data_IF_749683063687
#
_entry.id   IF_749683063687
#
_cell.length_a   1.000
_cell.length_b   1.000
_cell.length_c   1.000
_cell.angle_alpha   90.00
_cell.angle_beta   90.00
_cell.angle_gamma   90.00
#
_symmetry.space_group_name_H-M   'P 1'
#
loop_
_entity.id
_entity.type
_entity.pdbx_description
1 polymer ?
#
# COMPACT_ATOMS: atom_id res chain seq x y z
N UNK A 1 -12.52 22.06 -10.24
CA UNK A 1 -12.18 21.90 -9.04
C UNK A 1 -11.87 20.49 -8.87
N UNK A 2 -10.73 20.04 -8.36
CA UNK A 2 -10.59 18.92 -7.91
C UNK A 2 -11.67 18.68 -6.05
N UNK A 3 -12.03 17.43 -5.52
CA UNK A 3 -12.72 17.80 -4.73
C UNK A 3 -11.90 17.01 -3.53
N UNK A 4 -12.17 17.87 -2.37
CA UNK A 4 -11.10 18.00 -1.32
C UNK A 4 -10.85 16.35 -0.96
N UNK A 5 -11.79 15.64 -0.69
CA UNK A 5 -11.84 13.96 -0.65
C UNK A 5 -11.27 13.53 -1.27
N UNK A 6 -10.71 13.21 -2.20
CA UNK A 6 -10.39 12.07 -3.24
C UNK A 6 -8.56 12.84 -3.14
N UNK A 7 -8.22 14.26 -3.29
CA UNK A 7 -7.18 14.47 -2.74
C UNK A 7 -6.55 14.01 -1.42
N UNK A 8 -7.33 14.19 -0.43
CA UNK A 8 -6.42 13.32 0.92
C UNK A 8 -5.69 11.86 0.97
N UNK A 9 -6.60 10.82 0.44
CA UNK A 9 -5.73 9.63 0.18
C UNK A 9 -4.94 9.70 -0.76
N UNK A 10 -4.76 10.32 -1.77
CA UNK A 10 -3.41 10.60 -3.03
C UNK A 10 -2.45 10.96 -2.16
N UNK A 11 -2.44 12.58 -1.00
CA UNK A 11 -1.27 13.17 -0.62
C UNK A 11 -0.63 12.27 0.50
N UNK A 12 -1.37 11.51 1.30
CA UNK A 12 -1.28 10.13 2.14
C UNK A 12 -0.56 8.97 1.38
N UNK A 13 -0.58 8.39 0.22
CA UNK A 13 -0.29 7.50 -0.33
C UNK A 13 1.04 7.76 -1.13
N UNK A 14 1.15 9.23 -1.79
CA UNK A 14 2.45 10.31 -1.88
C UNK A 14 3.48 9.99 -0.67
N UNK A 15 2.86 10.25 0.41
CA UNK A 15 3.77 10.49 1.40
C UNK A 15 4.21 9.30 2.03
N UNK A 16 3.03 8.45 2.08
CA UNK A 16 3.98 6.69 2.31
C UNK A 16 4.97 6.35 1.09
N UNK A 17 5.04 6.66 0.34
CA UNK A 17 5.99 6.09 -1.08
C UNK A 17 7.18 7.19 -1.18
N UNK A 18 6.86 8.35 -0.67
CA UNK A 18 8.26 9.37 -0.07
C UNK A 18 8.58 8.68 0.76
N UNK A 19 8.35 8.40 1.58
CA UNK A 19 8.95 8.16 3.15
C UNK A 19 9.47 7.09 2.73
N UNK A 20 9.32 5.94 2.54
CA UNK A 20 9.43 4.46 2.68
C UNK A 20 10.80 4.42 1.17
N UNK A 21 10.11 5.47 0.17
CA UNK A 21 11.43 4.71 -1.04
C UNK A 21 12.67 5.87 -1.03
N UNK A 22 12.25 7.18 -0.53
CA UNK A 22 13.18 8.38 -0.48
C UNK A 22 14.05 8.52 0.49
N UNK A 23 13.18 8.80 1.76
CA UNK A 23 13.61 8.79 3.30
C UNK A 23 13.90 7.80 3.89
N UNK A 24 13.60 6.47 3.95
CA UNK A 24 14.36 5.67 4.31
C UNK A 24 15.54 4.72 3.61
N UNK A 25 15.55 4.74 2.18
CA UNK A 25 16.46 4.83 1.86
C UNK A 25 17.94 5.95 1.83
N UNK A 26 17.85 7.10 2.16
CA UNK A 26 19.02 8.01 2.17
C UNK A 26 19.53 8.17 3.27
N UNK A 27 18.44 7.86 4.74
CA UNK A 27 18.81 7.35 6.23
C UNK A 27 18.92 6.52 6.55
N UNK A 28 18.88 5.68 5.64
CA UNK A 28 19.08 4.11 6.01
C UNK A 28 18.49 3.00 7.15
N UNK A 29 16.64 3.51 7.65
CA UNK A 29 16.11 3.55 7.80
C UNK A 29 15.90 2.28 8.16
N UNK A 30 15.54 1.36 6.76
CA UNK A 30 15.91 0.06 6.65
C UNK A 30 16.28 -0.71 7.48
N UNK A 31 17.81 -0.59 8.02
CA UNK A 31 18.66 -1.43 8.61
C UNK A 31 18.86 -0.76 10.07
N UNK A 32 18.07 0.21 10.42
CA UNK A 32 18.21 0.77 11.72
C UNK A 32 16.55 0.18 12.63
N UNK A 33 15.46 -0.11 11.54
CA UNK A 33 14.26 -0.62 12.34
C UNK A 33 13.64 -1.19 11.60
N UNK A 34 13.86 -2.70 12.39
CA UNK A 34 13.22 -4.42 12.07
C UNK A 34 12.31 -4.17 11.30
N UNK A 35 11.38 -3.74 11.56
CA UNK A 35 9.92 -3.70 11.18
C UNK A 35 9.51 -2.69 10.42
N UNK A 36 9.75 -1.47 10.07
CA UNK A 36 9.82 -0.67 9.69
C UNK A 36 9.19 -0.26 8.04
N UNK A 37 9.72 -1.28 7.04
CA UNK A 37 9.12 -2.29 6.16
C UNK A 37 7.61 -2.41 6.18
N UNK A 38 7.25 -3.04 7.23
CA UNK A 38 5.92 -3.62 7.60
C UNK A 38 5.20 -2.56 8.37
N UNK A 39 5.71 -1.26 8.49
CA UNK A 39 4.85 -0.34 9.32
C UNK A 39 4.40 0.26 7.81
N UNK A 40 4.72 0.53 6.87
CA UNK A 40 5.06 0.98 5.19
C UNK A 40 3.95 -0.02 4.41
N UNK A 41 4.02 -1.37 4.86
CA UNK A 41 2.63 -1.65 4.11
C UNK A 41 1.77 -1.65 5.13
N UNK A 42 1.68 -1.29 6.06
CA UNK A 42 0.29 -1.27 7.01
C UNK A 42 -0.24 0.07 6.92
N UNK A 43 0.59 0.86 6.43
CA UNK A 43 0.29 2.10 6.31
C UNK A 43 -0.29 2.21 4.44
N UNK A 44 0.48 1.72 3.71
CA UNK A 44 0.40 1.46 2.24
C UNK A 44 -1.34 0.86 2.00
N UNK A 45 -1.71 -0.42 2.83
CA UNK A 45 -2.55 -1.04 2.73
C UNK A 45 -3.89 -0.20 3.18
N UNK A 46 -3.84 0.71 4.13
CA UNK A 46 -4.58 1.38 4.59
C UNK A 46 -5.20 2.91 4.17
N UNK A 47 -4.36 3.03 3.22
CA UNK A 47 -4.47 4.50 2.44
C UNK A 47 -4.91 3.54 1.05
N UNK A 48 -4.87 2.53 0.46
CA UNK A 48 -5.08 1.79 -0.47
C UNK A 48 -6.75 1.96 -0.92
N UNK A 49 -6.90 1.12 0.62
CA UNK A 49 -8.27 0.99 1.28
C UNK A 49 -9.03 2.49 1.47
N UNK A 50 -8.40 3.40 1.53
CA UNK A 50 -8.90 4.97 1.87
C UNK A 50 -9.12 5.54 0.59
N UNK A 51 -8.20 5.19 -0.51
CA UNK A 51 -8.66 5.62 -1.80
C UNK A 51 -9.60 5.10 -2.06
N UNK A 52 -10.19 3.57 -2.45
CA UNK A 52 -11.08 2.83 -2.99
C UNK A 52 -12.27 2.95 -1.97
N UNK A 53 -12.25 3.28 -1.12
CA UNK A 53 -14.23 3.68 0.00
C UNK A 53 -14.04 5.22 -0.55
N UNK A 54 -13.24 6.21 -0.91
CA UNK A 54 -13.71 7.35 -1.21
C UNK A 54 -13.76 7.36 -2.87
N UNK A 55 -13.32 6.57 -3.41
CA UNK A 55 -13.44 6.74 -5.08
C UNK A 55 -14.73 5.88 -5.59
N UNK A 56 -15.16 4.91 -5.04
CA UNK A 56 -16.38 4.21 -4.77
C UNK A 56 -17.42 4.02 -3.79
N UNK A 57 -17.89 5.32 -2.70
CA UNK A 57 -18.45 5.58 -1.90
C UNK A 57 -19.76 5.13 -1.83
N UNK A 58 -20.12 5.86 -3.19
CA UNK A 58 -21.73 5.71 -3.56
C UNK A 58 -21.79 4.85 -4.41
N UNK A 59 -20.97 3.70 -4.86
CA UNK A 59 -21.34 2.53 -5.60
C UNK A 59 -21.41 1.45 -4.69
N UNK A 60 -20.62 1.85 -3.66
CA UNK A 60 -20.16 0.60 -2.43
C UNK A 60 -21.54 0.69 -1.43
N UNK A 61 -22.38 1.70 -1.29
CA UNK A 61 -24.06 1.48 -1.04
C UNK A 61 -24.99 0.67 -1.16
N UNK A 62 -24.89 0.10 -1.98
CA UNK A 62 -25.55 -0.87 -2.89
C UNK A 62 -25.08 -2.43 -2.27
N UNK A 63 -23.69 -2.52 -1.14
CA UNK A 63 -23.84 -3.64 -1.07
C UNK A 63 -23.54 -4.04 0.73
N UNK A 64 -23.62 -5.14 1.12
CA UNK A 64 -23.68 -5.40 2.69
C UNK A 64 -22.48 -4.62 3.27
N UNK A 65 -22.15 -5.06 4.63
CA UNK A 65 -20.98 -4.23 5.24
C UNK A 65 -20.07 -5.60 5.13
N UNK A 66 -20.37 -7.10 5.28
CA UNK A 66 -19.30 -7.85 4.64
C UNK A 66 -18.38 -7.69 3.13
N UNK A 67 -19.66 -7.51 2.25
CA UNK A 67 -19.40 -7.35 0.55
C UNK A 67 -17.94 -6.24 0.70
N UNK A 68 -18.44 -4.81 1.76
CA UNK A 68 -17.84 -3.55 1.43
C UNK A 68 -16.19 -4.03 1.96
N UNK A 69 -16.19 -4.82 3.47
CA UNK A 69 -15.14 -4.90 3.41
C UNK A 69 -14.34 -6.14 2.87
N UNK A 70 -14.77 -7.21 1.88
CA UNK A 70 -14.08 -7.74 1.24
C UNK A 70 -13.49 -7.13 0.13
N UNK A 71 -14.28 -6.11 -0.57
CA UNK A 71 -14.31 -5.68 -1.79
C UNK A 71 -12.95 -4.52 -1.32
N UNK A 72 -12.87 -3.83 -0.32
CA UNK A 72 -11.62 -2.89 0.34
C UNK A 72 -10.19 -3.64 0.80
N UNK A 73 -10.48 -4.77 1.26
CA UNK A 73 -9.62 -5.49 1.70
C UNK A 73 -8.82 -6.25 -0.05
N UNK A 74 -9.69 -6.79 -0.41
CA UNK A 74 -9.40 -7.13 -2.13
C UNK A 74 -8.45 -6.54 -3.04
N UNK A 75 -9.05 -5.07 -3.07
CA UNK A 75 -8.18 -4.12 -4.06
C UNK A 75 -7.14 -3.58 -3.23
N UNK A 76 -6.94 -3.39 -2.06
CA UNK A 76 -5.59 -3.29 -1.06
C UNK A 76 -4.41 -4.33 -1.45
N UNK A 77 -5.20 -5.56 -1.23
CA UNK A 77 -4.04 -6.46 -1.71
C UNK A 77 -3.58 -6.62 -2.83
N UNK A 78 -4.88 -6.37 -4.17
CA UNK A 78 -4.25 -6.46 -5.37
C UNK A 78 -2.84 -5.32 -5.33
N UNK A 79 -3.45 -4.26 -4.99
CA UNK A 79 -1.82 -2.99 -5.18
C UNK A 79 -1.26 -3.56 -4.70
N UNK A 80 -0.84 -4.08 -3.00
CA UNK A 80 0.04 -4.96 -2.41
C UNK A 80 1.05 -5.94 -3.14
N UNK A 81 0.24 -6.53 -4.22
CA UNK A 81 0.52 -7.65 -4.44
C UNK A 81 1.40 -7.06 -6.24
N UNK A 82 0.80 -5.86 -6.80
CA UNK A 82 1.44 -5.26 -7.80
C UNK A 82 2.61 -4.42 -7.12
N UNK A 83 2.83 -4.29 -6.08
CA UNK A 83 3.94 -3.26 -5.48
C UNK A 83 4.81 -4.43 -5.25
N UNK A 84 5.02 -5.27 -4.92
CA UNK A 84 5.57 -6.54 -4.28
C UNK A 84 6.46 -7.29 -5.55
N UNK A 85 5.34 -7.43 -6.95
CA UNK A 85 5.57 -7.63 -8.27
C UNK A 85 6.90 -6.95 -8.66
N UNK A 86 6.41 -5.36 -8.53
CA UNK A 86 7.24 -4.27 -9.28
C UNK A 86 8.73 -4.74 -8.65
N UNK A 87 8.81 -4.42 -8.15
CA UNK A 87 10.20 -4.64 -6.25
C UNK A 87 10.87 -6.09 -6.89
N UNK A 88 10.32 -7.54 -6.79
CA UNK A 88 10.80 -8.86 -7.44
C UNK A 88 11.44 -8.46 -8.88
N UNK A 89 10.11 -7.81 -9.84
CA UNK A 89 11.08 -7.51 -11.28
C UNK A 89 12.28 -6.92 -11.43
N UNK A 90 12.15 -5.22 -10.54
CA UNK A 90 13.38 -5.00 -10.70
C UNK A 90 14.43 -5.67 -10.11
N UNK A 91 14.24 -6.46 -9.02
CA UNK A 91 15.58 -6.86 -8.71
C UNK A 91 16.30 -8.68 -9.26
N UNK A 92 15.16 -8.79 -10.09
CA UNK A 92 15.12 -10.26 -10.56
C UNK A 92 15.61 -9.81 -12.14
N UNK A 93 15.86 -9.02 -12.42
CA UNK A 93 15.64 -8.86 -14.23
C UNK A 93 16.72 -8.08 -14.37
N UNK A 94 17.09 -7.44 -15.69
CA UNK A 94 18.29 -6.32 -16.23
C UNK A 94 17.59 -5.35 -16.00
N UNK A 95 17.02 -5.06 -15.34
CA UNK A 95 16.67 -3.85 -14.77
C UNK A 95 17.17 -3.49 -13.37
N UNK A 96 18.02 -4.57 -12.58
CA UNK A 96 19.03 -4.05 -11.56
C UNK A 96 19.94 -3.57 -12.12
N UNK A 97 20.78 -3.95 -13.66
CA UNK A 97 21.72 -3.02 -13.61
C UNK A 97 21.29 -1.58 -14.30
N UNK A 98 20.29 -0.64 -13.57
CA UNK A 98 19.57 0.30 -13.45
C UNK A 98 19.70 1.35 -12.16
N UNK A 99 21.05 1.30 -11.91
CA UNK A 99 21.27 2.02 -10.29
C UNK A 99 20.44 2.81 -10.08
N UNK A 100 19.41 4.19 -10.50
CA UNK A 100 18.65 4.79 -9.95
C UNK A 100 17.39 3.88 -9.40
N UNK A 101 17.21 2.92 -10.49
CA UNK A 101 15.55 2.27 -10.39
C UNK A 101 15.77 1.09 -9.36
N UNK A 102 16.53 0.78 -9.58
CA UNK A 102 17.52 -0.73 -7.97
C UNK A 102 17.22 0.05 -6.82
N UNK A 103 17.80 1.37 -6.72
CA UNK A 103 17.99 2.27 -5.36
C UNK A 103 16.61 2.52 -4.86
N UNK A 104 15.53 2.66 -5.41
CA UNK A 104 14.29 2.94 -4.75
C UNK A 104 13.10 1.93 -4.86
N UNK A 105 13.46 0.85 -5.95
CA UNK A 105 12.37 0.14 -6.58
C UNK A 105 13.25 -1.02 -6.18
N UNK A 106 13.76 -1.62 -4.73
CA UNK A 106 14.43 -3.24 -4.97
C UNK A 106 13.56 -4.12 -3.49
N UNK A 107 14.06 -4.90 -3.61
CA UNK A 107 13.43 -5.92 -2.58
C UNK A 107 12.45 -7.16 -3.53
N UNK A 108 11.09 -7.38 -2.90
CA UNK A 108 10.77 -8.48 -3.30
C UNK A 108 11.17 -9.45 -3.73
N UNK A 109 11.03 -10.57 -2.53
CA UNK A 109 11.33 -12.08 -2.69
C UNK A 109 9.76 -13.19 -2.35
N UNK A 110 9.99 -14.07 -2.28
CA UNK A 110 8.92 -14.64 -2.13
C UNK A 110 8.73 -14.70 -0.41
N UNK A 111 9.51 -14.81 0.33
CA UNK A 111 9.49 -14.84 1.70
C UNK A 111 8.82 -13.42 2.27
N UNK A 112 9.26 -11.93 1.83
CA UNK A 112 9.32 -10.96 1.66
C UNK A 112 7.62 -10.63 1.35
N UNK A 113 7.40 -11.18 0.29
CA UNK A 113 5.61 -11.17 -0.51
C UNK A 113 4.87 -11.51 0.94
N UNK A 114 5.21 -12.67 1.19
CA UNK A 114 4.39 -13.53 1.65
C UNK A 114 4.46 -12.61 3.44
N UNK A 115 5.24 -11.78 3.82
CA UNK A 115 5.22 -10.84 4.76
C UNK A 115 4.76 -9.45 4.90
N UNK A 116 4.49 -9.33 3.72
CA UNK A 116 4.11 -8.03 3.62
C UNK A 116 2.47 -8.05 3.04
N UNK A 117 2.19 -8.52 2.03
CA UNK A 117 0.87 -9.20 1.66
C UNK A 117 -0.25 -9.03 2.91
N UNK A 118 0.22 -9.61 4.14
CA UNK A 118 -0.71 -9.72 5.41
C UNK A 118 -0.33 -7.99 5.94
N UNK A 119 0.34 -7.97 5.65
CA UNK A 119 0.47 -6.55 6.47
C UNK A 119 -0.33 -5.09 5.96
N UNK A 120 -0.49 -5.10 4.18
CA UNK A 120 -1.32 -4.62 3.71
C UNK A 120 -2.58 -5.03 4.13
N UNK A 121 -3.21 -6.29 4.00
CA UNK A 121 -4.49 -7.16 3.90
C UNK A 121 -4.79 -5.98 5.99
N UNK A 122 -4.01 -6.11 6.58
CA UNK A 122 -4.15 -5.69 8.02
C UNK A 122 -4.41 -4.22 7.63
N UNK A 123 -3.33 -3.73 7.21
CA UNK A 123 -3.90 -1.97 6.92
C UNK A 123 -5.26 -1.60 6.01
N UNK A 124 -5.56 -2.50 5.25
CA UNK A 124 -6.71 -2.40 4.68
C UNK A 124 -7.87 -2.68 5.24
N UNK A 125 -7.95 -3.72 5.78
CA UNK A 125 -8.85 -5.06 7.24
C UNK A 125 -9.15 -2.86 8.75
N UNK A 126 -8.15 -2.17 8.83
CA UNK A 126 -8.38 -1.27 10.08
C UNK A 126 -9.31 -0.23 9.25
N UNK A 127 -8.73 0.08 7.64
CA UNK A 127 -9.67 1.42 7.07
C UNK A 127 -11.01 0.24 6.92
N UNK A 128 -11.26 -0.44 6.15
CA UNK A 128 -12.76 -1.42 5.96
C UNK A 128 -13.63 -0.91 7.20
N UNK A 129 -13.26 -1.69 8.33
CA UNK A 129 -13.81 -1.44 9.57
C UNK A 129 -13.95 -0.15 9.50
N UNK A 130 -13.32 0.52 9.69
CA UNK A 130 -13.83 2.77 9.92
C UNK A 130 -14.51 3.04 9.22
N UNK A 131 -14.41 2.49 7.68
CA UNK A 131 -15.63 3.08 6.84
C UNK A 131 -16.93 2.01 7.01
N UNK A 132 -16.82 1.31 7.11
CA UNK A 132 -18.37 -0.03 7.26
C UNK A 132 -19.03 1.41 8.73
N UNK A 133 -18.31 0.99 9.97
CA UNK A 133 -18.53 2.33 11.21
C UNK A 133 -19.51 3.39 10.90
N UNK A 134 -19.32 4.07 9.80
CA UNK A 134 -19.52 5.13 9.49
C UNK A 134 -20.36 5.55 8.57
N UNK A 135 -20.40 4.19 8.14
CA UNK A 135 -22.10 4.24 6.90
C UNK A 135 -23.13 4.25 7.22
#
# INVERSE_FOLDING_TARGET
MINKRYLRPLICGLIVIIIGSVLATNFHIYSSIVHFDKVLHVSGGLVAAWFFGVIWGSKLSGFSNFEKFLILISLAALIGWVWELMEFIVSASWLAEFPTLHRYIYGGNLIDTIGDLPADIFGASLFALFYISRD
#
